data_IF_136645839885
#
_entry.id   IF_136645839885
#
_cell.length_a   1.000
_cell.length_b   1.000
_cell.length_c   1.000
_cell.angle_alpha   90.00
_cell.angle_beta   90.00
_cell.angle_gamma   90.00
#
_symmetry.space_group_name_H-M   'P 1'
#
loop_
_entity.id
_entity.type
_entity.pdbx_description
1 polymer ?
#
# COMPACT_ATOMS: atom_id res chain seq x y z
N UNK A 1 18.92 -3.06 -11.33
CA UNK A 1 17.29 -2.38 -11.01
C UNK A 1 18.07 -1.29 -10.17
N UNK A 2 17.36 -0.06 -10.03
CA UNK A 2 17.20 0.92 -8.83
C UNK A 2 16.12 1.05 -8.06
N UNK A 3 16.39 1.30 -6.46
CA UNK A 3 15.09 1.31 -5.98
C UNK A 3 15.38 2.46 -4.93
N UNK A 4 14.40 3.41 -4.51
CA UNK A 4 14.62 4.36 -3.34
C UNK A 4 12.87 4.33 -2.77
N UNK A 5 13.32 4.29 -1.58
CA UNK A 5 12.16 4.67 -0.70
C UNK A 5 12.59 5.69 -0.08
N UNK A 6 11.62 7.07 0.39
CA UNK A 6 11.58 7.95 1.50
C UNK A 6 10.38 7.67 2.36
N UNK A 7 10.26 7.64 3.33
CA UNK A 7 9.13 7.32 4.90
C UNK A 7 8.95 8.29 5.38
N UNK A 8 8.07 9.54 5.93
CA UNK A 8 7.77 10.17 6.83
C UNK A 8 6.86 10.02 7.58
N UNK A 9 7.23 9.97 9.05
CA UNK A 9 6.46 9.66 10.10
C UNK A 9 7.04 8.51 10.75
N UNK A 10 6.28 8.03 11.64
CA UNK A 10 6.10 6.59 12.34
C UNK A 10 5.12 5.43 11.61
N UNK A 11 5.41 4.32 12.71
CA UNK A 11 5.00 3.24 12.42
C UNK A 11 3.17 2.89 12.47
N UNK A 12 2.89 4.30 13.17
CA UNK A 12 1.11 4.40 13.18
C UNK A 12 0.71 5.63 12.54
N UNK A 13 1.35 6.37 11.54
CA UNK A 13 1.30 7.57 10.80
C UNK A 13 2.54 7.65 9.99
N UNK A 14 2.19 7.83 8.87
CA UNK A 14 3.25 7.65 7.55
C UNK A 14 3.04 8.30 6.02
N UNK A 15 3.67 8.63 5.53
CA UNK A 15 3.33 9.03 4.16
C UNK A 15 4.67 8.53 4.05
N UNK A 16 4.79 7.27 2.28
CA UNK A 16 5.54 6.78 1.78
C UNK A 16 5.45 7.37 0.71
N UNK A 17 6.74 7.52 0.01
CA UNK A 17 7.51 7.04 -1.65
C UNK A 17 8.25 6.40 -1.98
N UNK A 18 7.79 5.52 -2.67
CA UNK A 18 8.15 4.33 -3.62
C UNK A 18 8.81 4.56 -4.87
N UNK A 19 9.58 4.53 -5.51
CA UNK A 19 10.11 4.49 -7.08
C UNK A 19 10.90 3.58 -7.16
N UNK A 20 10.73 2.86 -8.41
CA UNK A 20 11.78 1.43 -8.74
C UNK A 20 12.12 1.39 -10.28
N UNK A 21 12.78 1.16 -10.53
CA UNK A 21 13.57 1.21 -12.02
C UNK A 21 14.18 -0.02 -12.40
N UNK A 22 13.83 -0.79 -13.39
CA UNK A 22 14.41 -2.23 -13.99
C UNK A 22 14.71 -1.67 -15.13
N UNK A 23 15.61 -1.96 -15.61
CA UNK A 23 16.20 -2.19 -16.89
C UNK A 23 17.10 -3.74 -16.99
N UNK A 24 16.13 -4.47 -17.35
CA UNK A 24 16.26 -5.96 -17.62
C UNK A 24 16.04 -5.51 -18.97
N UNK A 25 16.90 -6.63 -20.00
CA UNK A 25 17.12 -6.93 -21.28
C UNK A 25 15.34 -7.16 -21.74
N UNK A 26 15.00 -5.96 -22.38
CA UNK A 26 13.74 -5.81 -23.35
C UNK A 26 12.69 -5.04 -22.49
N UNK A 27 12.78 -4.65 -21.14
CA UNK A 27 11.43 -4.48 -20.79
C UNK A 27 12.03 -3.29 -19.72
N UNK A 28 12.18 -2.18 -20.23
CA UNK A 28 12.17 -0.79 -19.29
C UNK A 28 10.98 -0.80 -18.57
N UNK A 29 10.93 -0.67 -17.23
CA UNK A 29 9.61 -0.13 -16.46
C UNK A 29 10.33 0.17 -15.13
N UNK A 30 9.65 1.44 -14.89
CA UNK A 30 9.49 2.07 -14.31
C UNK A 30 7.78 2.18 -12.89
N UNK A 31 8.45 1.89 -11.75
CA UNK A 31 7.07 1.51 -10.83
C UNK A 31 7.33 2.56 -9.87
N UNK A 32 6.51 4.01 -9.49
CA UNK A 32 6.23 4.34 -8.74
C UNK A 32 5.00 4.11 -7.59
N UNK A 33 5.10 4.40 -6.65
CA UNK A 33 4.02 4.26 -5.29
C UNK A 33 4.23 5.13 -4.51
N UNK A 34 2.71 5.86 -4.06
CA UNK A 34 2.67 6.61 -3.08
C UNK A 34 1.55 6.14 -2.15
N UNK A 35 1.92 6.13 -0.80
CA UNK A 35 1.04 5.52 0.27
C UNK A 35 1.13 6.47 1.59
N UNK A 36 -0.14 6.25 2.31
CA UNK A 36 -0.14 6.78 3.78
C UNK A 36 -0.88 6.02 4.66
N UNK A 37 -0.75 6.12 5.67
CA UNK A 37 -1.29 5.08 7.12
C UNK A 37 -1.64 6.32 7.90
N UNK A 38 -2.72 7.12 7.55
CA UNK A 38 -2.97 8.07 8.14
C UNK A 38 -4.13 7.94 9.54
N UNK A 39 -4.11 7.88 10.81
CA UNK A 39 -4.54 7.81 11.94
C UNK A 39 -6.25 8.79 12.27
N UNK A 40 -7.11 7.39 12.33
CA UNK A 40 -8.56 8.37 12.87
C UNK A 40 -8.66 8.35 14.39
N UNK A 41 -8.19 7.17 14.95
CA UNK A 41 -8.06 7.42 16.15
C UNK A 41 -7.41 6.14 16.53
N UNK A 42 -7.36 6.23 17.74
CA UNK A 42 -5.92 4.80 18.46
C UNK A 42 -6.01 3.54 17.87
N UNK A 43 -7.18 2.94 17.49
CA UNK A 43 -7.39 1.71 17.17
C UNK A 43 -7.76 1.22 15.22
N UNK A 44 -7.37 2.63 14.39
CA UNK A 44 -8.14 2.85 12.99
C UNK A 44 -7.02 4.10 12.77
N UNK A 45 -7.10 3.65 11.40
CA UNK A 45 -6.27 4.35 10.40
C UNK A 45 -6.85 4.37 8.92
N UNK A 46 -7.00 5.21 8.09
CA UNK A 46 -7.16 5.13 6.63
C UNK A 46 -5.99 5.37 6.35
N UNK A 47 -6.07 3.83 5.07
CA UNK A 47 -4.91 3.50 4.63
C UNK A 47 -4.81 3.77 3.24
N UNK A 48 -3.84 4.00 2.81
CA UNK A 48 -3.87 4.73 0.68
C UNK A 48 -2.86 3.60 0.32
N UNK A 49 -2.66 3.04 -0.75
CA UNK A 49 -1.48 2.88 -1.48
C UNK A 49 -1.76 3.19 -3.25
N UNK A 50 -1.13 3.21 -3.57
CA UNK A 50 -1.51 3.81 -5.72
C UNK A 50 -0.18 3.76 -5.92
N UNK A 51 0.13 2.82 -6.87
CA UNK A 51 1.11 2.41 -7.84
C UNK A 51 0.99 2.73 -9.19
N UNK A 52 1.70 3.48 -9.90
CA UNK A 52 1.79 3.88 -11.24
C UNK A 52 2.99 2.93 -11.62
N UNK A 53 3.02 2.36 -12.65
CA UNK A 53 3.60 1.86 -13.82
C UNK A 53 3.68 2.82 -15.53
N UNK A 54 4.80 3.04 -15.66
CA UNK A 54 4.73 3.42 -17.49
C UNK A 54 4.77 2.47 -18.70
N UNK A 55 5.35 1.46 -18.50
CA UNK A 55 5.01 -0.12 -19.59
C UNK A 55 4.66 -1.36 -19.88
N UNK A 56 3.80 -1.86 -20.13
CA UNK A 56 2.62 -1.68 -20.55
C UNK A 56 1.49 -0.90 -19.37
N UNK A 57 1.38 0.55 -19.14
CA UNK A 57 1.71 1.28 -18.42
C UNK A 57 0.00 0.84 -17.46
N UNK A 58 0.06 1.36 -16.01
CA UNK A 58 -0.97 1.21 -15.18
C UNK A 58 -1.54 1.72 -14.29
N UNK A 59 -2.47 2.50 -13.84
CA UNK A 59 -2.81 2.93 -12.45
C UNK A 59 -3.49 1.82 -11.50
N UNK A 60 -2.67 1.38 -10.09
CA UNK A 60 -3.44 0.76 -8.98
C UNK A 60 -3.92 1.33 -8.11
N UNK A 61 -5.09 1.64 -7.49
CA UNK A 61 -4.95 2.48 -6.29
C UNK A 61 -5.60 1.97 -5.10
N UNK A 62 -5.57 2.04 -4.14
CA UNK A 62 -5.95 1.93 -2.66
C UNK A 62 -6.76 2.52 -2.06
N UNK A 63 -8.03 2.07 -1.29
CA UNK A 63 -8.14 3.11 -0.45
C UNK A 63 -8.72 2.47 1.05
N UNK A 64 -8.82 2.63 2.00
CA UNK A 64 -9.32 1.46 2.90
C UNK A 64 -8.97 1.82 4.47
N UNK A 65 -9.58 1.33 5.51
CA UNK A 65 -9.58 0.72 6.76
C UNK A 65 -8.83 -0.02 7.27
N UNK A 66 -7.93 -0.07 8.02
CA UNK A 66 -6.59 -0.67 8.92
C UNK A 66 -7.99 -0.66 10.47
N UNK A 67 -8.09 -1.45 11.01
CA UNK A 67 -8.54 -1.85 12.05
C UNK A 67 -7.69 -2.52 13.78
N UNK A 68 -7.43 -1.75 14.05
CA UNK A 68 -6.55 -3.02 15.61
C UNK A 68 -7.64 -3.81 15.95
N UNK A 69 -8.05 -5.25 16.26
CA UNK A 69 -8.62 -5.74 16.68
C UNK A 69 -8.57 -5.72 18.51
N UNK A 70 -8.43 -5.34 19.37
CA UNK A 70 -7.92 -5.46 20.56
C UNK A 70 -8.19 -6.79 21.26
N UNK A 71 -8.87 -7.14 20.85
CA UNK A 71 -9.46 -8.67 21.54
C UNK A 71 -8.91 -10.05 20.96
N UNK A 72 -8.28 -9.83 19.74
CA UNK A 72 -6.97 -10.80 18.75
C UNK A 72 -6.07 -10.74 18.82
N UNK A 73 -5.19 -9.08 18.96
CA UNK A 73 -4.16 -8.85 19.08
C UNK A 73 -3.18 -8.74 17.45
N UNK A 74 -4.83 -8.19 16.44
CA UNK A 74 -3.78 -8.25 15.50
C UNK A 74 -4.85 -7.39 14.44
N UNK A 75 -4.43 -6.68 13.61
CA UNK A 75 -5.17 -5.24 12.55
C UNK A 75 -5.89 -6.42 11.09
N UNK A 76 -6.99 -5.72 11.27
CA UNK A 76 -7.68 -6.12 10.03
C UNK A 76 -7.73 -4.86 9.23
N UNK A 77 -7.45 -5.27 7.75
CA UNK A 77 -7.82 -3.80 6.42
C UNK A 77 -9.05 -4.48 5.71
N UNK A 78 -9.72 -3.29 5.54
CA UNK A 78 -10.94 -3.23 4.34
C UNK A 78 -10.69 -2.46 3.43
N UNK A 79 -10.50 -2.70 2.16
CA UNK A 79 -10.24 -1.94 1.39
C UNK A 79 -11.08 -1.78 0.21
N UNK A 80 -11.06 -0.63 -0.98
CA UNK A 80 -11.20 -1.29 -2.17
C UNK A 80 -9.94 -0.89 -2.76
N UNK A 81 -9.64 -1.83 -4.34
CA UNK A 81 -8.83 -1.63 -5.07
C UNK A 81 -8.94 -1.11 -6.49
N UNK A 82 -8.87 -0.30 -7.33
CA UNK A 82 -9.22 -0.09 -8.29
C UNK A 82 -7.61 -0.76 -9.41
N UNK A 83 -8.23 -1.20 -10.30
CA UNK A 83 -7.44 -1.78 -11.13
C UNK A 83 -7.45 -0.82 -12.94
N UNK A 84 -6.05 -0.95 -13.46
CA UNK A 84 -5.76 -0.32 -14.87
C UNK A 84 -7.33 -0.37 -16.11
N UNK A 85 -7.99 -1.64 -15.88
CA UNK A 85 -9.03 -1.91 -16.64
C UNK A 85 -9.91 -1.63 -16.24
N UNK A 86 -10.03 -0.96 -15.17
CA UNK A 86 -11.84 -0.15 -14.56
C UNK A 86 -12.72 -0.48 -13.60
N UNK A 87 -11.56 -1.93 -13.46
CA UNK A 87 -12.64 -2.64 -11.95
C UNK A 87 -12.29 -2.33 -11.21
N UNK A 88 -13.14 -2.46 -9.83
CA UNK A 88 -12.84 -2.07 -8.38
C UNK A 88 -12.88 -3.63 -7.54
N UNK A 89 -12.31 -3.74 -7.16
CA UNK A 89 -12.92 -5.09 -5.69
C UNK A 89 -12.35 -5.02 -4.46
N UNK A 90 -12.88 -5.28 -3.82
CA UNK A 90 -12.53 -5.44 -2.01
C UNK A 90 -11.85 -6.20 -2.06
N UNK A 91 -11.13 -5.45 -1.13
CA UNK A 91 -9.93 -6.45 -0.24
C UNK A 91 -10.49 -6.58 1.45
N UNK A 92 -9.53 -7.71 1.94
CA UNK A 92 -9.51 -8.05 3.48
C UNK A 92 -8.30 -8.58 3.49
N UNK A 93 -7.95 -8.15 4.86
CA UNK A 93 -6.21 -8.62 5.45
C UNK A 93 -6.46 -8.24 6.28
N UNK A 94 -5.86 -9.87 6.86
CA UNK A 94 -5.32 -10.10 8.49
C UNK A 94 -3.98 -9.94 8.77
N UNK A 95 -3.25 -9.05 9.66
CA UNK A 95 -2.00 -9.51 10.03
C UNK A 95 -1.31 -10.62 11.00
N UNK A 96 -1.51 -11.45 11.07
CA UNK A 96 -1.30 -12.26 12.43
C UNK A 96 0.09 -12.16 12.76
N UNK A 97 0.63 -11.73 14.15
CA UNK A 97 1.41 -12.13 14.70
C UNK A 97 2.45 -13.09 15.21
N UNK A 98 3.10 -13.37 14.41
CA UNK A 98 4.24 -14.92 14.77
C UNK A 98 4.84 -14.42 16.46
N UNK A 99 5.02 -15.16 17.06
CA UNK A 99 5.56 -15.16 18.32
C UNK A 99 6.55 -16.12 17.91
N UNK A 100 7.86 -15.53 18.48
CA UNK A 100 9.44 -16.29 18.36
C UNK A 100 9.50 -16.54 19.67
#
# INVERSE_FOLDING_TARGET
>A
MVFANVTWGSENRNITFNWCSSNATGFDTNVFNISALLPINEQTWLITENYFQDKPGGMIGSIGIRRFIKRWGFPLDFAFVALPEGYATAFVGATFPINH
#
